data_IF_618101696256
#
_entry.id   IF_618101696256
#
_cell.length_a   1.000
_cell.length_b   1.000
_cell.length_c   1.000
_cell.angle_alpha   90.00
_cell.angle_beta   90.00
_cell.angle_gamma   90.00
#
_symmetry.space_group_name_H-M   'P 1'
#
loop_
_entity.id
_entity.type
_entity.pdbx_description
1 polymer ?
#
# COMPACT_ATOMS: atom_id res chain seq x y z
N UNK A 1 30.47 20.75 35.48
CA UNK A 1 30.73 20.64 34.20
C UNK A 1 31.63 19.75 33.80
N UNK A 2 32.72 19.31 34.58
CA UNK A 2 33.80 17.88 34.13
C UNK A 2 33.31 16.59 34.25
N UNK A 3 31.99 16.26 34.28
CA UNK A 3 31.45 15.14 34.45
C UNK A 3 30.52 14.91 33.28
N UNK A 4 29.70 15.97 32.64
CA UNK A 4 29.33 15.71 31.41
C UNK A 4 29.92 15.67 30.42
N UNK A 5 31.10 16.26 30.04
CA UNK A 5 32.26 15.98 28.77
C UNK A 5 32.95 14.90 29.28
N UNK A 6 32.79 13.68 29.69
CA UNK A 6 33.14 12.55 30.01
C UNK A 6 32.74 11.73 29.50
N UNK A 7 31.48 11.70 29.70
CA UNK A 7 29.92 10.94 29.30
C UNK A 7 29.77 11.02 27.64
N UNK A 8 29.89 12.40 27.22
CA UNK A 8 30.03 12.60 25.72
C UNK A 8 31.40 11.97 24.93
N UNK A 9 32.11 11.90 25.74
CA UNK A 9 33.23 11.43 24.63
C UNK A 9 33.86 10.09 24.97
N UNK A 10 32.99 9.24 25.59
CA UNK A 10 32.62 7.76 25.47
C UNK A 10 31.77 7.00 24.41
N UNK A 11 30.76 8.03 23.87
CA UNK A 11 30.72 7.41 22.30
C UNK A 11 31.76 6.62 21.70
N UNK A 12 31.89 5.55 21.62
CA UNK A 12 33.09 4.76 20.65
C UNK A 12 32.50 4.91 19.70
N UNK A 13 34.21 5.21 18.81
CA UNK A 13 33.94 4.89 16.85
C UNK A 13 33.25 3.97 16.71
N UNK A 14 32.88 3.04 17.63
CA UNK A 14 31.78 1.67 16.44
C UNK A 14 30.51 2.35 17.03
N UNK A 15 29.76 3.02 17.67
CA UNK A 15 28.49 3.58 17.98
C UNK A 15 28.47 4.75 17.14
N UNK A 16 29.40 5.54 16.58
CA UNK A 16 29.44 6.66 15.51
C UNK A 16 29.09 5.62 14.49
N UNK A 17 29.65 4.65 13.96
CA UNK A 17 29.84 4.06 12.71
C UNK A 17 28.49 3.53 12.44
N UNK A 18 28.07 2.75 13.85
CA UNK A 18 26.83 1.94 13.81
C UNK A 18 25.65 3.01 12.80
N UNK A 19 25.44 4.23 13.99
CA UNK A 19 24.92 5.54 13.80
C UNK A 19 24.48 5.85 11.63
N UNK A 20 25.91 5.79 11.89
CA UNK A 20 26.35 6.54 10.37
C UNK A 20 25.98 5.06 8.98
N UNK A 21 25.67 4.36 9.51
CA UNK A 21 25.46 3.12 8.52
C UNK A 21 24.19 3.14 8.64
N UNK A 22 23.37 2.99 9.90
CA UNK A 22 21.75 3.01 9.78
C UNK A 22 21.33 4.75 9.20
N UNK A 23 22.04 5.43 9.44
CA UNK A 23 21.23 6.94 9.04
C UNK A 23 21.34 6.18 7.41
N UNK A 24 22.77 6.04 6.81
CA UNK A 24 23.01 5.83 5.35
C UNK A 24 22.15 4.61 4.61
N UNK A 25 21.76 3.67 5.50
CA UNK A 25 20.53 2.65 5.24
C UNK A 25 19.35 3.16 5.14
N UNK A 26 19.10 4.09 5.37
CA UNK A 26 17.77 4.71 5.60
C UNK A 26 17.61 5.96 4.80
N UNK A 27 18.90 6.45 4.32
CA UNK A 27 18.44 7.14 2.86
C UNK A 27 18.46 6.50 1.86
N UNK A 28 19.18 5.29 1.46
CA UNK A 28 19.06 4.88 0.92
C UNK A 28 17.48 4.16 0.28
N UNK A 29 16.68 4.32 1.28
CA UNK A 29 15.06 3.90 1.28
C UNK A 29 14.47 4.78 0.74
N UNK A 30 14.98 6.36 0.80
CA UNK A 30 13.71 7.58 0.55
C UNK A 30 14.78 8.12 0.00
N UNK A 31 14.49 9.52 -1.22
CA UNK A 31 14.75 10.30 -2.05
C UNK A 31 13.94 11.40 -2.08
N UNK A 32 14.51 12.52 -2.23
CA UNK A 32 13.80 13.75 -2.38
C UNK A 32 12.94 13.54 -3.83
N UNK A 33 11.73 13.78 -4.25
CA UNK A 33 11.39 14.28 -5.29
C UNK A 33 11.50 15.50 -5.73
N UNK A 34 11.03 15.93 -7.03
CA UNK A 34 10.74 17.47 -7.33
C UNK A 34 10.79 18.44 -6.64
N UNK A 35 9.92 17.96 -5.66
CA UNK A 35 9.58 18.86 -4.32
C UNK A 35 10.51 19.01 -3.42
N UNK A 36 11.01 18.32 -3.48
CA UNK A 36 12.13 18.00 -2.11
C UNK A 36 11.28 17.41 -1.16
N UNK A 37 10.88 16.58 -1.38
CA UNK A 37 9.69 15.73 -0.34
C UNK A 37 10.71 14.55 -0.11
N UNK A 38 10.58 14.04 1.07
CA UNK A 38 10.80 12.50 1.30
C UNK A 38 10.52 11.43 1.51
N UNK A 39 10.33 10.13 -0.45
CA UNK A 39 9.64 9.56 -0.53
C UNK A 39 10.19 8.39 -0.54
N UNK A 40 9.49 7.15 -0.37
CA UNK A 40 10.35 6.32 -0.53
C UNK A 40 10.68 6.16 -1.87
N UNK A 41 12.03 5.73 -2.14
CA UNK A 41 13.00 5.33 -3.12
C UNK A 41 12.49 4.72 -4.63
N UNK A 42 11.35 3.98 -4.30
CA UNK A 42 10.93 2.77 -5.60
C UNK A 42 10.00 3.66 -5.66
N UNK A 43 9.31 4.79 -5.52
CA UNK A 43 7.84 4.86 -5.51
C UNK A 43 7.65 6.39 -6.30
N UNK A 44 6.88 6.74 -6.91
CA UNK A 44 6.24 7.77 -7.68
C UNK A 44 5.36 8.33 -7.59
N UNK A 45 5.40 9.65 -7.29
CA UNK A 45 4.16 10.98 -7.01
C UNK A 45 3.51 11.30 -8.15
N UNK A 46 3.01 10.61 -9.37
CA UNK A 46 2.87 11.76 -10.50
C UNK A 46 1.30 11.53 -10.66
N UNK A 47 0.58 12.43 -10.30
CA UNK A 47 -0.72 12.05 -10.39
C UNK A 47 -1.05 12.23 -11.62
N UNK A 48 -0.48 12.82 -12.60
CA UNK A 48 -0.65 13.07 -14.41
C UNK A 48 -1.13 11.80 -14.75
N UNK A 49 -0.34 10.32 -13.93
CA UNK A 49 -0.97 8.71 -14.91
C UNK A 49 -2.05 8.64 -14.32
N UNK A 50 -3.03 8.92 -13.61
CA UNK A 50 -3.92 8.75 -13.22
C UNK A 50 -5.53 8.43 -14.43
N UNK A 51 -5.31 9.16 -15.85
CA UNK A 51 -5.99 9.38 -16.38
C UNK A 51 -6.46 8.11 -16.94
N UNK A 52 -4.61 7.48 -17.47
CA UNK A 52 -4.68 6.02 -17.59
C UNK A 52 -5.27 4.79 -17.00
N UNK A 53 -5.74 5.43 -15.74
CA UNK A 53 -5.86 4.14 -14.91
C UNK A 53 -7.99 4.38 -15.02
N UNK A 54 -8.20 5.71 -15.17
CA UNK A 54 -9.71 6.03 -15.50
C UNK A 54 -10.04 5.29 -16.97
N UNK A 55 -9.65 5.38 -17.92
CA UNK A 55 -9.42 4.95 -19.28
C UNK A 55 -9.54 3.50 -19.54
N UNK A 56 -9.14 2.68 -18.67
CA UNK A 56 -8.43 1.52 -18.43
C UNK A 56 -10.12 0.78 -17.82
N UNK A 57 -10.43 1.35 -16.62
CA UNK A 57 -11.40 0.85 -16.18
C UNK A 57 -13.04 0.53 -17.03
N UNK A 58 -13.47 1.10 -17.46
CA UNK A 58 -15.16 0.68 -18.56
C UNK A 58 -14.06 -0.13 -19.60
N UNK A 59 -13.09 -0.13 -19.82
CA UNK A 59 -13.09 -1.35 -21.23
C UNK A 59 -11.98 -2.77 -20.53
N UNK A 60 -12.39 -2.89 -19.02
CA UNK A 60 -11.71 -4.20 -18.62
C UNK A 60 -12.95 -4.93 -18.88
N UNK A 61 -12.44 -6.14 -19.41
CA UNK A 61 -13.45 -7.49 -19.49
C UNK A 61 -13.64 -7.44 -18.40
N UNK A 62 -12.79 -8.07 -17.29
CA UNK A 62 -13.11 -8.45 -15.80
C UNK A 62 -12.04 -7.35 -14.75
N UNK A 63 -13.12 -7.74 -13.42
CA UNK A 63 -12.39 -7.01 -12.45
C UNK A 63 -12.64 -8.08 -11.24
N UNK A 64 -10.85 -8.06 -10.46
CA UNK A 64 -11.21 -9.22 -9.88
C UNK A 64 -10.46 -8.42 -8.46
N UNK A 65 -10.92 -8.51 -7.05
CA UNK A 65 -10.16 -8.72 -6.03
C UNK A 65 -9.70 -9.94 -4.84
N UNK A 66 -8.52 -9.44 -4.82
CA UNK A 66 -7.55 -10.12 -3.75
C UNK A 66 -7.58 -9.46 -2.51
N UNK A 67 -8.41 -10.48 -1.31
CA UNK A 67 -7.85 -9.94 -0.24
C UNK A 67 -6.30 -10.50 0.17
N UNK A 68 -5.80 -9.22 1.24
CA UNK A 68 -4.64 -8.95 1.93
C UNK A 68 -4.71 -9.96 2.85
N UNK A 69 -3.14 -10.20 3.40
CA UNK A 69 -2.89 -11.33 4.57
C UNK A 69 -2.86 -10.12 5.95
N UNK A 70 -2.79 -11.09 7.12
CA UNK A 70 -2.38 -10.59 8.24
C UNK A 70 -1.40 -8.95 8.19
N UNK A 71 -1.66 -8.19 8.71
CA UNK A 71 -0.32 -7.34 8.98
C UNK A 71 1.19 -7.51 9.09
N UNK A 72 1.95 -7.58 8.53
CA UNK A 72 3.14 -8.50 8.74
C UNK A 72 4.14 -8.26 10.61
N UNK A 73 4.07 -6.92 10.48
CA UNK A 73 4.65 -6.31 11.43
C UNK A 73 3.45 -6.01 12.76
N UNK A 74 2.63 -5.79 12.60
CA UNK A 74 1.54 -5.73 13.98
C UNK A 74 0.59 -7.01 14.16
N UNK A 75 0.42 -7.82 13.16
CA UNK A 75 -0.35 -9.50 13.42
C UNK A 75 0.35 -9.93 13.42
N UNK A 76 1.70 -10.06 13.97
CA UNK A 76 3.08 -11.44 13.34
C UNK A 76 2.55 -12.73 13.37
N UNK A 77 1.98 -12.72 14.40
CA UNK A 77 1.59 -14.23 14.52
C UNK A 77 0.39 -14.79 13.36
N UNK A 78 -0.59 -14.32 13.32
CA UNK A 78 -1.56 -14.40 12.31
C UNK A 78 -0.95 -14.08 11.06
N UNK A 79 0.19 -13.37 10.43
CA UNK A 79 1.14 -13.68 9.60
C UNK A 79 1.64 -14.65 9.19
N UNK A 80 2.51 -14.77 9.91
CA UNK A 80 2.90 -16.19 9.79
C UNK A 80 2.33 -17.59 9.79
N UNK A 81 0.82 -17.58 10.58
CA UNK A 81 -0.40 -18.94 10.37
C UNK A 81 -0.91 -19.30 9.51
N UNK A 82 -1.41 -17.88 8.61
CA UNK A 82 -1.77 -17.70 7.53
C UNK A 82 -1.28 -17.58 6.17
N UNK A 83 0.26 -17.30 6.01
CA UNK A 83 1.00 -17.59 4.87
C UNK A 83 1.44 -18.93 5.26
N UNK A 84 1.71 -19.72 5.77
CA UNK A 84 2.16 -21.29 6.03
C UNK A 84 0.65 -21.80 6.00
N UNK A 85 -0.46 -21.39 6.14
CA UNK A 85 -1.88 -22.45 6.34
C UNK A 85 -2.35 -22.39 4.94
N UNK A 86 -2.79 -21.40 4.22
CA UNK A 86 -3.10 -20.83 3.13
C UNK A 86 -2.57 -20.49 1.59
N UNK A 87 -3.10 -21.13 0.93
CA UNK A 87 -2.44 -20.28 -0.68
C UNK A 87 -2.33 -18.95 -0.40
N UNK A 88 -1.06 -17.96 -1.36
CA UNK A 88 -1.17 -17.25 -1.40
C UNK A 88 -0.33 -16.48 -2.56
N UNK A 89 -0.83 -15.23 -3.23
CA UNK A 89 0.08 -14.95 -4.28
C UNK A 89 0.74 -13.69 -4.29
N UNK A 90 2.15 -13.57 -4.40
CA UNK A 90 2.37 -11.75 -4.53
C UNK A 90 2.40 -11.29 -5.87
N UNK A 91 1.89 -9.19 -4.88
CA UNK A 91 1.81 -9.02 -6.12
C UNK A 91 2.41 -7.72 -5.52
N UNK A 92 3.75 -7.17 -6.20
CA UNK A 92 4.35 -6.05 -5.60
C UNK A 92 4.81 -5.82 -4.42
N UNK A 93 5.46 -6.65 -3.76
CA UNK A 93 5.69 -7.10 -2.91
C UNK A 93 5.10 -7.23 -1.19
N UNK A 94 3.41 -7.12 -1.76
CA UNK A 94 2.86 -8.08 -0.91
C UNK A 94 1.90 -8.89 -0.95
N UNK A 95 1.88 -9.84 -0.04
CA UNK A 95 1.14 -10.90 -0.31
C UNK A 95 -0.32 -11.39 0.02
N UNK A 96 -1.29 -11.34 -0.89
CA UNK A 96 -2.61 -11.87 -0.72
C UNK A 96 -3.01 -13.31 -1.13
N UNK A 97 -4.49 -13.50 -0.01
CA UNK A 97 -4.84 -15.15 -0.90
C UNK A 97 -4.95 -15.23 -2.04
N UNK A 98 -4.73 -16.51 -2.10
CA UNK A 98 -4.95 -16.89 -4.09
C UNK A 98 -5.90 -17.07 -4.64
N UNK A 99 -7.51 -16.92 -3.34
CA UNK A 99 -8.78 -16.81 -3.87
C UNK A 99 -9.23 -15.12 -4.55
N UNK A 100 -9.27 -15.72 -5.74
CA UNK A 100 -9.71 -14.81 -6.74
C UNK A 100 -11.21 -14.59 -6.62
N UNK A 101 -11.70 -13.37 -6.33
CA UNK A 101 -13.10 -12.52 -6.10
C UNK A 101 -13.70 -12.24 -7.04
N UNK A 102 -14.95 -11.84 -7.41
CA UNK A 102 -15.36 -11.82 -8.64
C UNK A 102 -16.53 -10.82 -7.68
N UNK A 103 -16.28 -9.16 -7.73
CA UNK A 103 -17.18 -8.37 -7.14
C UNK A 103 -18.76 -8.35 -7.79
N UNK A 104 -19.99 -8.32 -7.45
CA UNK A 104 -21.01 -8.55 -7.55
C UNK A 104 -21.32 -7.09 -8.46
N UNK A 105 -22.57 -7.60 -9.93
CA UNK A 105 -22.10 -6.30 -10.45
C UNK A 105 -22.95 -4.61 -9.76
N UNK A 106 -23.28 -4.40 -8.93
CA UNK A 106 -23.44 -3.39 -8.35
C UNK A 106 -22.25 -3.06 -7.67
N UNK A 107 -21.38 -3.37 -6.53
CA UNK A 107 -20.12 -3.20 -6.20
C UNK A 107 -19.21 -2.85 -7.43
N UNK A 108 -19.35 -3.36 -8.49
CA UNK A 108 -18.24 -3.29 -9.82
C UNK A 108 -18.42 -1.96 -10.10
N UNK A 109 -19.77 -1.40 -9.86
CA UNK A 109 -20.15 -0.16 -10.68
C UNK A 109 -19.65 1.02 -9.54
N UNK A 110 -19.99 0.50 -8.24
CA UNK A 110 -19.44 1.78 -7.36
C UNK A 110 -17.95 1.66 -6.90
N UNK A 111 -16.84 1.01 -7.10
CA UNK A 111 -15.92 0.45 -7.38
C UNK A 111 -15.31 1.54 -8.44
N UNK A 112 -15.76 1.12 -9.65
CA UNK A 112 -15.48 1.95 -10.99
C UNK A 112 -15.75 3.41 -10.81
N UNK A 113 -16.93 3.77 -10.01
CA UNK A 113 -17.23 5.16 -9.90
C UNK A 113 -16.72 5.76 -9.02
N UNK A 114 -16.21 5.29 -8.14
CA UNK A 114 -15.37 5.61 -7.09
C UNK A 114 -13.93 6.06 -7.17
N UNK A 115 -13.24 4.96 -7.73
CA UNK A 115 -11.83 4.78 -8.38
C UNK A 115 -11.21 6.08 -9.56
N UNK A 116 -12.89 5.66 -10.48
CA UNK A 116 -12.71 6.57 -11.68
C UNK A 116 -12.77 8.37 -11.72
N UNK A 117 -13.17 8.51 -9.89
CA UNK A 117 -13.33 10.40 -9.48
C UNK A 117 -12.09 10.73 -9.11
N UNK A 118 -11.30 11.42 -9.94
CA UNK A 118 -10.33 12.27 -9.62
C UNK A 118 -10.32 12.72 -7.87
N UNK A 119 -11.51 13.34 -7.62
CA UNK A 119 -11.41 13.52 -6.43
C UNK A 119 -11.29 12.72 -5.26
N UNK A 120 -11.12 11.18 -5.64
CA UNK A 120 -10.72 10.01 -4.80
C UNK A 120 -9.39 10.34 -4.60
N UNK A 121 -8.45 10.34 -5.56
CA UNK A 121 -6.82 10.86 -5.00
C UNK A 121 -6.44 11.84 -4.48
N UNK A 122 -5.50 11.88 -3.81
CA UNK A 122 -4.77 13.78 -3.44
C UNK A 122 -3.18 12.96 -2.90
N UNK A 123 -2.44 14.04 -3.50
CA UNK A 123 -1.17 13.48 -3.26
C UNK A 123 -0.75 13.31 -1.81
N UNK A 124 0.34 12.16 -2.24
CA UNK A 124 1.13 11.28 -1.21
C UNK A 124 1.33 12.46 0.05
N UNK A 125 0.46 12.19 1.62
CA UNK A 125 0.87 13.65 2.77
C UNK A 125 1.78 13.10 3.65
N UNK A 126 2.42 11.99 2.86
CA UNK A 126 3.75 11.56 4.00
C UNK A 126 3.62 10.33 4.45
N UNK A 127 4.55 10.39 5.43
CA UNK A 127 5.09 9.16 6.19
C UNK A 127 4.07 8.93 7.33
N UNK A 128 3.42 7.96 7.49
CA UNK A 128 2.05 7.43 8.23
C UNK A 128 2.83 6.10 9.59
N UNK A 129 2.23 6.30 10.39
CA UNK A 129 2.74 5.72 11.44
C UNK A 129 2.24 4.46 11.74
N UNK A 130 1.42 3.44 10.76
CA UNK A 130 0.79 2.62 10.94
C UNK A 130 1.10 1.50 10.46
N UNK A 131 2.58 1.23 10.15
CA UNK A 131 3.35 0.02 10.54
C UNK A 131 4.18 -0.03 8.76
N UNK A 132 4.01 0.56 8.54
CA UNK A 132 4.39 0.98 6.85
C UNK A 132 3.55 0.34 6.28
N UNK A 133 3.40 0.48 4.60
CA UNK A 133 2.16 0.02 3.71
C UNK A 133 2.17 -1.15 3.96
N UNK A 134 1.03 -1.14 4.08
CA UNK A 134 0.57 -3.12 4.20
C UNK A 134 -0.97 -2.88 3.47
N UNK A 135 -1.59 -2.89 1.98
CA UNK A 135 -2.68 -3.77 1.59
C UNK A 135 -3.23 -4.28 1.87
N UNK A 136 -4.44 -3.93 2.40
CA UNK A 136 -5.44 -5.23 2.73
C UNK A 136 -6.42 -5.79 1.59
N UNK A 137 -6.51 -4.97 0.17
CA UNK A 137 -6.89 -4.89 -0.36
C UNK A 137 -6.31 -4.99 -1.80
N UNK A 138 -6.31 -5.85 -2.62
CA UNK A 138 -6.38 -5.71 -4.30
C UNK A 138 -7.22 -5.66 -5.51
N UNK A 139 -7.55 -4.73 -6.13
CA UNK A 139 -8.28 -4.40 -7.13
C UNK A 139 -7.57 -4.87 -8.83
N UNK A 140 -8.00 -5.80 -9.29
CA UNK A 140 -7.39 -5.62 -10.51
C UNK A 140 -8.43 -5.81 -11.64
N UNK A 141 -8.09 -4.58 -13.05
CA UNK A 141 -8.83 -4.65 -13.79
C UNK A 141 -7.84 -5.58 -14.82
N UNK A 142 -8.42 -6.36 -15.40
CA UNK A 142 -8.01 -6.86 -16.63
C UNK A 142 -8.53 -6.47 -17.92
N UNK A 143 -7.45 -6.01 -18.95
CA UNK A 143 -8.23 -5.84 -20.50
C UNK A 143 -8.43 -6.68 -21.83
N UNK A 144 -9.00 -6.03 -23.01
CA UNK A 144 -8.90 -7.14 -24.04
C UNK A 144 -7.65 -7.90 -24.39
N UNK A 145 -6.76 -6.72 -24.81
CA UNK A 145 -5.60 -6.83 -25.07
C UNK A 145 -4.20 -7.79 -23.83
N UNK A 146 -4.80 -8.08 -23.09
CA UNK A 146 -4.22 -8.94 -21.86
C UNK A 146 -3.32 -7.86 -20.95
N UNK A 147 -3.21 -6.17 -21.15
CA UNK A 147 -3.08 -5.50 -19.91
C UNK A 147 -3.70 -5.47 -19.02
N UNK A 148 -2.69 -5.07 -17.44
CA UNK A 148 -3.46 -5.05 -16.25
C UNK A 148 -3.42 -3.93 -15.94
N UNK A 149 -4.13 -3.37 -15.17
CA UNK A 149 -4.33 -2.08 -13.99
C UNK A 149 -4.68 -2.94 -12.88
N UNK A 150 -3.46 -2.25 -11.61
CA UNK A 150 -4.00 -3.06 -10.32
C UNK A 150 -3.92 -1.71 -9.10
N UNK A 151 -4.72 -1.95 -8.27
CA UNK A 151 -4.71 -0.87 -7.34
C UNK A 151 -4.85 -1.80 -5.56
N UNK A 152 -3.84 -1.35 -5.24
CA UNK A 152 -3.21 -2.04 -3.45
C UNK A 152 -4.01 -0.85 -2.52
N UNK A 153 -5.18 -1.24 -1.86
CA UNK A 153 -5.52 -0.20 -1.11
C UNK A 153 -5.14 -0.66 0.28
N UNK A 154 -4.72 0.24 1.52
CA UNK A 154 -4.19 -0.02 2.89
C UNK A 154 -5.47 0.44 3.81
N UNK A 155 -6.26 0.32 4.24
CA UNK A 155 -7.46 0.32 5.61
C UNK A 155 -6.47 1.40 6.60
N UNK A 156 -5.20 0.79 6.32
CA UNK A 156 -4.54 1.26 8.08
C UNK A 156 -3.84 2.83 7.65
N UNK A 157 -3.53 2.63 6.45
CA UNK A 157 -3.17 4.30 6.17
C UNK A 157 -4.07 5.24 5.29
N UNK A 158 -4.80 4.56 5.43
CA UNK A 158 -5.40 5.67 3.73
C UNK A 158 -4.48 5.63 2.60
N UNK A 159 -4.15 4.98 1.85
CA UNK A 159 -2.75 4.85 0.79
C UNK A 159 -2.97 3.95 -0.24
N UNK A 160 -2.94 4.42 -1.08
CA UNK A 160 -2.84 3.51 -2.26
C UNK A 160 -1.90 3.59 -3.59
N UNK A 161 -1.62 1.80 -3.84
CA UNK A 161 -0.43 2.22 -5.02
C UNK A 161 -1.06 1.25 -6.14
N UNK A 162 -1.21 2.64 -7.50
CA UNK A 162 -1.49 2.24 -8.41
C UNK A 162 -0.41 1.60 -9.58
N UNK A 163 -0.38 0.74 -10.02
CA UNK A 163 0.45 -0.26 -10.99
C UNK A 163 -0.57 -0.11 -12.74
N UNK A 164 0.39 -0.12 -13.78
CA UNK A 164 -0.11 -0.47 -14.94
C UNK A 164 1.13 -0.69 -15.98
N UNK A 165 0.29 -0.64 -17.02
CA UNK A 165 1.72 -0.72 -17.85
C UNK A 165 2.84 0.40 -18.20
N UNK A 166 4.15 0.09 -17.38
CA UNK A 166 5.15 0.81 -17.59
C UNK A 166 4.86 2.19 -16.73
N UNK A 167 4.12 2.40 -15.84
CA UNK A 167 3.80 3.17 -14.57
C UNK A 167 3.31 2.64 -13.41
N UNK A 168 3.72 3.92 -12.19
CA UNK A 168 2.88 3.41 -11.16
C UNK A 168 2.63 4.71 -10.09
N UNK A 169 2.24 4.68 -9.31
CA UNK A 169 1.23 6.11 -8.58
C UNK A 169 1.26 5.37 -7.06
N UNK A 170 1.86 6.25 -6.45
CA UNK A 170 1.85 6.29 -4.57
C UNK A 170 1.02 7.34 -3.98
N UNK A 171 -0.04 7.38 -3.46
CA UNK A 171 -0.95 8.19 -2.98
C UNK A 171 -2.21 7.91 -2.12
N UNK A 172 -2.71 9.32 -1.90
CA UNK A 172 -3.50 9.27 -0.98
C UNK A 172 -4.95 8.74 -1.43
N UNK A 173 -5.61 8.82 -0.77
CA UNK A 173 -7.77 8.73 -0.72
C UNK A 173 -8.10 9.39 0.25
N UNK A 174 -8.97 9.78 -0.67
CA UNK A 174 -9.53 11.20 0.40
C UNK A 174 -10.99 10.38 1.32
N UNK A 175 -11.06 11.37 2.23
CA UNK A 175 -11.54 10.45 3.74
C UNK A 175 -12.93 9.88 2.86
N UNK A 176 -13.63 10.42 2.30
CA UNK A 176 -15.04 10.40 1.84
C UNK A 176 -15.02 8.97 0.59
N UNK A 177 -13.80 8.74 -0.25
CA UNK A 177 -13.81 8.02 -0.82
C UNK A 177 -12.77 7.13 -0.27
N UNK A 178 -12.43 6.88 0.82
CA UNK A 178 -12.09 5.75 1.68
C UNK A 178 -13.32 4.83 2.30
N UNK A 179 -14.17 5.54 2.93
CA UNK A 179 -15.12 5.17 3.48
C UNK A 179 -16.33 4.32 2.38
N UNK A 180 -16.67 4.63 1.42
CA UNK A 180 -16.72 4.31 -0.23
C UNK A 180 -16.17 3.12 -0.54
N UNK A 181 -14.70 2.96 -0.55
CA UNK A 181 -14.08 1.73 -0.98
C UNK A 181 -13.64 0.50 0.16
N UNK A 182 -13.72 1.40 1.24
CA UNK A 182 -13.71 -0.14 2.69
C UNK A 182 -15.14 -0.31 2.61
N UNK A 183 -16.32 0.36 2.79
CA UNK A 183 -17.66 0.01 3.08
C UNK A 183 -18.04 -1.12 1.69
N UNK A 184 -17.21 -0.80 0.25
CA UNK A 184 -17.44 -2.26 -0.67
C UNK A 184 -16.78 -2.66 -0.44
N UNK A 185 -15.11 -3.08 -0.24
CA UNK A 185 -14.50 -4.00 0.26
C UNK A 185 -14.66 -4.90 0.96
N UNK A 186 -15.38 -4.59 2.32
CA UNK A 186 -14.94 -5.04 3.84
C UNK A 186 -16.14 -6.41 3.56
N UNK A 187 -16.89 -5.86 2.56
CA UNK A 187 -18.39 -7.35 2.26
C UNK A 187 -17.53 -8.94 1.52
N UNK A 188 -16.42 -8.20 1.12
CA UNK A 188 -15.92 -9.45 0.55
C UNK A 188 -15.07 -10.27 1.51
N UNK A 189 -14.41 -9.25 2.72
CA UNK A 189 -13.46 -9.85 3.64
C UNK A 189 -14.39 -11.47 3.52
N UNK A 190 -13.02 -12.34 3.73
CA UNK A 190 -13.47 -14.10 4.15
C UNK A 190 -12.25 -14.52 4.87
N UNK A 191 -11.94 -14.21 4.76
CA UNK A 191 -9.94 -15.07 4.91
C UNK A 191 -9.58 -14.68 6.13
N UNK A 192 -9.56 -13.17 6.72
CA UNK A 192 -8.52 -12.12 7.01
C UNK A 192 -9.22 -12.77 8.63
N UNK A 193 -8.20 -13.37 9.89
CA UNK A 193 -8.77 -13.98 11.16
C UNK A 193 -9.40 -12.96 12.14
N UNK A 194 -10.76 -13.05 12.37
CA UNK A 194 -11.43 -12.15 12.81
C UNK A 194 -10.40 -11.77 14.42
N UNK A 195 -9.86 -10.77 14.29
CA UNK A 195 -9.50 -10.08 15.72
C UNK A 195 -10.78 -10.07 16.81
N UNK A 196 -10.33 -11.20 17.64
CA UNK A 196 -11.67 -10.92 18.88
C UNK A 196 -10.26 -9.99 19.82
N UNK A 197 -11.05 -8.75 19.58
CA UNK A 197 -10.49 -7.55 20.19
C UNK A 197 -10.07 -8.32 22.19
N UNK A 198 -8.81 -8.59 22.70
CA UNK A 198 -8.49 -8.34 23.78
C UNK A 198 -8.47 -7.82 24.90
#
# INVERSE_FOLDING_TARGET
MKRLLRILLKISLWTLLVLAVSYAALWWRFRPDEKGRVIPLFEKIDMAVLPHLFDAIPQATTTILYEGLPHQGWEVRFFESERAAKPHVEFHGHLFYAEAIVPSPQDLTLLAATVRNPATFEEWGGMKLCGAYHPDWLIEWRLPDGNKHQLQFCFGCHEVKIYGPGWQLYCDVTQDSYSKLRSTLEKYAKNRPVQKHR
#
